data_IF_815576143979
#
_entry.id   IF_815576143979
#
_cell.length_a   1.000
_cell.length_b   1.000
_cell.length_c   1.000
_cell.angle_alpha   90.00
_cell.angle_beta   90.00
_cell.angle_gamma   90.00
#
_symmetry.space_group_name_H-M   'P 1'
#
loop_
_entity.id
_entity.type
_entity.pdbx_description
1 polymer ?
#
# COMPACT_ATOMS: atom_id res chain seq x y z
N UNK A 1 -1.17 -2.63 9.45
CA UNK A 1 -2.18 -1.67 9.13
C UNK A 1 -3.45 -2.68 9.64
N UNK A 2 -4.51 -2.65 10.58
CA UNK A 2 -5.61 -3.27 10.66
C UNK A 2 -7.11 -2.78 9.49
N UNK A 3 -7.55 -3.97 9.31
CA UNK A 3 -8.92 -3.30 8.39
C UNK A 3 -10.26 -3.05 8.86
N UNK A 4 -10.27 -3.10 10.07
CA UNK A 4 -11.47 -2.00 10.64
C UNK A 4 -10.95 -0.19 10.90
N UNK A 5 -9.71 -0.01 11.11
CA UNK A 5 -8.99 1.51 10.78
C UNK A 5 -9.47 1.73 9.37
N UNK A 6 -9.18 0.89 8.11
CA UNK A 6 -9.29 1.85 7.11
C UNK A 6 -11.28 1.36 6.45
N UNK A 7 -11.75 0.98 7.36
CA UNK A 7 -13.39 0.93 7.11
C UNK A 7 -13.61 1.90 7.43
N UNK A 8 -13.31 2.86 8.39
CA UNK A 8 -13.57 4.26 9.04
C UNK A 8 -13.32 4.90 8.15
N UNK A 9 -12.95 4.89 7.60
CA UNK A 9 -11.90 6.44 6.55
C UNK A 9 -12.62 6.42 5.21
N UNK A 10 -12.93 7.62 4.78
CA UNK A 10 -13.92 7.79 3.46
C UNK A 10 -13.35 7.27 2.36
N UNK A 11 -14.09 7.04 1.31
CA UNK A 11 -13.09 6.37 -0.08
C UNK A 11 -12.38 7.17 -1.29
N UNK A 12 -12.79 8.66 -0.71
CA UNK A 12 -11.54 9.82 -1.21
C UNK A 12 -10.04 9.27 -0.56
N UNK A 13 -10.41 9.01 0.77
CA UNK A 13 -8.96 9.08 1.45
C UNK A 13 -8.14 8.13 1.13
N UNK A 14 -9.20 6.95 0.86
CA UNK A 14 -8.80 5.56 0.67
C UNK A 14 -8.44 5.37 -0.82
N UNK A 15 -8.86 6.12 -1.69
CA UNK A 15 -8.37 6.54 -2.99
C UNK A 15 -6.80 7.26 -3.29
N UNK A 16 -6.55 8.44 -2.47
CA UNK A 16 -5.94 9.10 -2.19
C UNK A 16 -4.36 7.95 -1.32
N UNK A 17 -5.28 7.57 -0.05
CA UNK A 17 -3.99 6.68 0.28
C UNK A 17 -3.44 5.53 -0.36
N UNK A 18 -4.02 5.11 -1.42
CA UNK A 18 -3.85 3.41 -2.47
C UNK A 18 -2.88 4.36 -3.38
N UNK A 19 -2.61 6.03 -3.94
CA UNK A 19 -1.92 6.72 -4.80
C UNK A 19 -0.79 6.56 -4.12
N UNK A 20 -0.59 7.22 -2.64
CA UNK A 20 0.88 7.14 -2.20
C UNK A 20 1.49 5.54 -1.74
N UNK A 21 1.03 4.43 -1.47
CA UNK A 21 1.34 3.76 -1.16
C UNK A 21 2.02 2.76 -2.70
N UNK A 22 1.08 3.06 -3.66
CA UNK A 22 1.99 2.60 -5.17
C UNK A 22 2.97 3.38 -5.66
N UNK A 23 3.31 4.69 -5.36
CA UNK A 23 4.12 5.63 -5.46
C UNK A 23 5.40 5.04 -4.45
N UNK A 24 4.82 5.05 -3.41
CA UNK A 24 5.89 3.77 -2.18
C UNK A 24 6.23 2.76 -2.98
N UNK A 25 5.62 1.94 -3.74
CA UNK A 25 5.78 0.52 -3.83
C UNK A 25 6.99 0.49 -5.36
N UNK A 26 6.20 1.52 -6.07
CA UNK A 26 7.90 1.96 -7.16
C UNK A 26 8.96 2.52 -6.66
N UNK A 27 8.92 3.20 -5.86
CA UNK A 27 10.38 3.35 -5.03
C UNK A 27 10.91 2.80 -4.64
N UNK A 28 10.27 1.82 -4.05
CA UNK A 28 10.72 0.81 -3.25
C UNK A 28 11.39 -0.66 -4.23
N UNK A 29 10.48 -0.96 -5.31
CA UNK A 29 11.42 -1.47 -6.61
C UNK A 29 12.48 -0.66 -7.39
N UNK A 30 12.29 0.18 -7.36
CA UNK A 30 13.69 1.40 -7.91
C UNK A 30 14.94 1.07 -7.03
N UNK A 31 14.51 1.09 -5.89
CA UNK A 31 15.55 1.17 -4.51
C UNK A 31 15.97 -0.38 -4.55
N UNK A 32 15.47 -1.43 -4.53
CA UNK A 32 15.22 -2.99 -4.88
C UNK A 32 16.31 -3.43 -5.85
N UNK A 33 15.72 -2.67 -7.52
CA UNK A 33 16.29 -2.80 -8.07
C UNK A 33 17.75 -2.61 -8.64
N UNK A 34 18.40 -1.56 -7.38
CA UNK A 34 19.94 -0.71 -7.30
C UNK A 34 20.32 -1.46 -6.13
N UNK A 35 19.76 -2.74 -5.87
CA UNK A 35 20.53 -3.91 -4.57
C UNK A 35 21.18 -2.91 -3.09
N UNK A 36 19.97 -1.77 -2.98
CA UNK A 36 20.01 -1.08 -1.46
C UNK A 36 19.56 -1.45 -0.55
N UNK A 37 18.37 -2.29 -1.19
CA UNK A 37 17.29 -2.81 -0.05
C UNK A 37 17.65 -3.76 0.73
N UNK A 38 18.37 -3.76 2.26
CA UNK A 38 18.04 -4.52 3.15
C UNK A 38 17.22 -5.13 3.45
N UNK A 39 15.99 -4.24 2.99
CA UNK A 39 14.76 -5.36 4.05
C UNK A 39 13.56 -5.34 2.93
N UNK A 40 13.61 -6.24 2.03
CA UNK A 40 12.87 -6.39 1.23
C UNK A 40 11.39 -6.87 1.33
N UNK A 41 11.39 -7.08 3.24
CA UNK A 41 10.21 -7.25 3.34
C UNK A 41 9.41 -6.25 3.15
N UNK A 42 9.66 -5.08 3.56
CA UNK A 42 8.62 -3.88 3.15
C UNK A 42 7.63 -3.74 2.16
N UNK A 43 8.60 -4.27 1.26
CA UNK A 43 7.73 -4.55 -0.15
C UNK A 43 6.49 -5.23 -0.27
N UNK A 44 6.64 -6.39 0.82
CA UNK A 44 5.13 -7.32 0.76
C UNK A 44 4.49 -6.44 1.27
N UNK A 45 4.74 -5.55 2.95
CA UNK A 45 3.85 -5.32 3.76
C UNK A 45 3.17 -3.93 2.83
N UNK A 46 3.65 -3.03 1.80
CA UNK A 46 3.41 -2.26 1.15
C UNK A 46 2.18 -2.80 -0.19
N UNK A 47 2.46 -3.90 -0.81
CA UNK A 47 1.41 -4.45 -1.59
C UNK A 47 0.35 -5.23 -0.95
N UNK A 48 0.90 -5.83 0.72
CA UNK A 48 -0.69 -5.96 1.62
C UNK A 48 -1.45 -4.68 1.97
N UNK A 49 -1.06 -3.61 2.32
CA UNK A 49 -1.38 -2.96 2.31
C UNK A 49 -2.56 -2.23 1.01
N UNK A 50 -2.15 -2.02 -0.19
CA UNK A 50 -2.60 -1.78 -1.38
C UNK A 50 -3.99 -2.78 -1.54
N UNK A 51 -3.66 -3.66 -1.19
CA UNK A 51 -4.82 -5.19 -1.21
C UNK A 51 -6.07 -5.01 -0.78
N UNK A 52 -5.45 -4.55 0.69
CA UNK A 52 -6.74 -4.58 1.90
C UNK A 52 -7.40 -2.62 1.19
N UNK A 53 -7.01 -2.24 0.76
CA UNK A 53 -7.67 -0.81 0.45
C UNK A 53 -8.25 -0.96 -0.46
N UNK A 54 -7.92 -1.73 -1.87
CA UNK A 54 -8.96 -2.07 -2.80
C UNK A 54 -9.81 -3.28 -2.66
N UNK A 55 -9.34 -4.23 -1.65
CA UNK A 55 -10.60 -5.16 -1.16
C UNK A 55 -12.13 -4.53 -0.22
N UNK A 56 -11.74 -3.51 0.36
CA UNK A 56 -12.40 -2.37 1.01
C UNK A 56 -13.41 -1.41 0.11
N UNK A 57 -12.47 -1.21 -1.43
CA UNK A 57 -12.78 0.00 -2.19
C UNK A 57 -13.86 -0.98 -3.00
N UNK A 58 -13.99 -1.89 -2.87
CA UNK A 58 -14.81 -3.25 -3.97
C UNK A 58 -15.58 -3.81 -3.20
N UNK A 59 -15.62 -4.11 -1.80
CA UNK A 59 -16.50 -4.66 -1.11
C UNK A 59 -18.04 -3.73 -0.80
N UNK A 60 -17.76 -2.32 -0.88
CA UNK A 60 -18.87 -1.18 -1.08
C UNK A 60 -19.75 -1.24 -2.04
#
# INVERSE_FOLDING_TARGET
>A
MNIIDLRKKSIMELRRELAEKRDEARELRFKLAQGEIKNVRALRAVKKEIAQILTILNAS
#
